data_IF_648612671703
#
_entry.id   IF_648612671703
#
_cell.length_a   1.000
_cell.length_b   1.000
_cell.length_c   1.000
_cell.angle_alpha   90.00
_cell.angle_beta   90.00
_cell.angle_gamma   90.00
#
_symmetry.space_group_name_H-M   'P 1'
#
loop_
_entity.id
_entity.type
_entity.pdbx_description
1 polymer ?
#
# COMPACT_ATOMS: atom_id res chain seq x y z
N UNK A 1 11.32 15.96 33.65
CA UNK A 1 10.20 15.88 32.51
C UNK A 1 10.76 14.69 32.12
N UNK A 2 9.79 13.39 32.36
CA UNK A 2 9.68 12.44 31.91
C UNK A 2 9.26 12.53 30.27
N UNK A 3 10.21 12.21 28.93
CA UNK A 3 10.01 11.60 28.25
C UNK A 3 8.73 11.18 28.39
N UNK A 4 7.67 11.29 27.76
CA UNK A 4 6.55 10.38 27.71
C UNK A 4 7.01 9.82 26.13
N UNK A 5 7.50 8.09 25.97
CA UNK A 5 7.29 7.63 25.27
C UNK A 5 6.83 7.56 24.15
N UNK A 6 7.23 7.99 22.65
CA UNK A 6 5.71 8.24 21.64
C UNK A 6 5.40 6.83 21.12
N UNK A 7 3.84 6.61 21.73
CA UNK A 7 3.17 5.48 21.25
C UNK A 7 3.60 5.38 19.37
N UNK A 8 3.90 4.91 18.67
CA UNK A 8 3.76 4.75 17.15
C UNK A 8 2.54 3.73 16.64
N UNK A 9 1.79 4.33 16.00
CA UNK A 9 0.01 3.44 15.86
C UNK A 9 0.37 2.95 14.08
N UNK A 10 -0.13 1.78 14.02
CA UNK A 10 -0.24 1.27 12.86
C UNK A 10 -1.75 1.68 12.01
N UNK A 11 -1.46 1.59 10.68
CA UNK A 11 -2.58 2.31 10.04
C UNK A 11 -2.79 1.41 8.94
N UNK A 12 -3.71 0.72 8.49
CA UNK A 12 -4.34 -0.02 7.53
C UNK A 12 -5.40 0.65 7.43
N UNK A 13 -5.83 0.19 5.81
CA UNK A 13 -6.60 0.62 4.90
C UNK A 13 -6.66 -0.43 3.71
N UNK A 14 -8.21 -1.12 3.60
CA UNK A 14 -8.43 -1.94 2.71
C UNK A 14 -9.75 -1.31 1.77
N UNK A 15 -9.45 -1.32 0.17
CA UNK A 15 -10.59 -0.88 -0.23
C UNK A 15 -10.97 -1.87 -1.20
N UNK A 16 -11.99 -2.07 -1.37
CA UNK A 16 -12.62 -3.00 -2.90
C UNK A 16 -12.73 -2.12 -4.00
N UNK A 17 -12.35 -2.42 -5.14
CA UNK A 17 -12.22 -1.97 -6.54
C UNK A 17 -13.08 -2.81 -7.43
N UNK A 18 -13.44 -2.07 -8.71
CA UNK A 18 -14.11 -2.65 -9.43
C UNK A 18 -12.98 -2.73 -10.87
N UNK A 19 -11.94 -3.29 -10.80
CA UNK A 19 -10.68 -3.18 -11.53
C UNK A 19 -9.61 -2.16 -10.96
N UNK A 20 -8.54 -1.65 -11.66
CA UNK A 20 -7.32 -1.10 -11.01
C UNK A 20 -7.63 0.26 -12.67
N UNK A 21 -7.96 0.95 -11.99
CA UNK A 21 -8.17 2.39 -13.31
C UNK A 21 -6.75 2.76 -13.88
N UNK A 22 -6.70 3.17 -15.34
CA UNK A 22 -5.11 3.25 -15.48
C UNK A 22 -5.19 4.91 -14.99
N UNK A 23 -5.45 5.80 -13.93
CA UNK A 23 -4.54 6.72 -13.64
C UNK A 23 -3.92 6.65 -12.46
N UNK A 24 -4.86 5.51 -11.76
CA UNK A 24 -4.09 4.34 -10.76
C UNK A 24 -3.34 3.97 -10.73
N UNK A 25 -3.12 3.17 -11.44
CA UNK A 25 -1.62 2.59 -11.96
C UNK A 25 -1.10 3.54 -12.06
N UNK A 26 -0.99 4.68 -12.99
CA UNK A 26 0.16 5.50 -13.42
C UNK A 26 0.38 6.42 -12.18
N UNK A 27 -0.43 7.04 -11.09
CA UNK A 27 -0.23 7.43 -9.63
C UNK A 27 0.93 6.35 -9.36
N UNK A 28 0.39 4.90 -8.90
CA UNK A 28 1.07 3.92 -8.03
C UNK A 28 2.30 3.93 -8.47
N UNK A 29 2.64 3.79 -10.08
CA UNK A 29 3.82 3.64 -10.63
C UNK A 29 4.95 4.73 -10.60
N UNK A 30 4.12 5.84 -10.58
CA UNK A 30 4.61 6.86 -11.11
C UNK A 30 5.41 7.27 -12.33
N UNK A 31 4.46 6.49 -13.27
CA UNK A 31 4.66 6.85 -14.58
C UNK A 31 3.78 7.90 -15.56
N UNK A 32 4.47 9.11 -14.76
CA UNK A 32 4.13 10.21 -15.24
C UNK A 32 4.75 10.99 -16.04
N UNK A 33 4.40 11.62 -17.32
CA UNK A 33 4.95 12.96 -17.99
C UNK A 33 5.94 13.90 -17.07
N UNK A 34 6.20 14.39 -17.62
CA UNK A 34 7.28 15.82 -16.50
C UNK A 34 6.15 16.62 -16.22
N UNK A 35 5.50 16.77 -17.34
CA UNK A 35 4.23 17.82 -16.86
C UNK A 35 3.09 17.38 -15.73
N UNK A 36 3.11 15.79 -15.78
CA UNK A 36 2.02 15.50 -14.81
C UNK A 36 2.62 15.61 -13.15
N UNK A 37 3.82 15.25 -13.65
CA UNK A 37 4.69 15.26 -12.20
C UNK A 37 5.05 16.75 -11.45
N UNK A 38 4.77 18.05 -12.69
CA UNK A 38 4.64 19.53 -11.97
C UNK A 38 3.14 19.62 -11.36
N UNK A 39 2.30 19.33 -12.19
CA UNK A 39 1.02 18.86 -11.50
C UNK A 39 0.48 18.53 -10.07
N UNK A 40 1.47 17.09 -10.03
CA UNK A 40 1.40 16.60 -8.92
C UNK A 40 2.36 17.35 -7.99
N UNK A 41 3.48 17.64 -8.21
CA UNK A 41 4.09 18.82 -7.13
C UNK A 41 2.96 20.07 -6.79
N UNK A 42 2.50 20.40 -7.50
CA UNK A 42 1.59 21.55 -7.50
C UNK A 42 0.16 21.50 -6.39
N UNK A 43 -0.07 20.45 -6.58
CA UNK A 43 -1.20 19.57 -5.53
C UNK A 43 -0.30 19.78 -3.99
N UNK A 44 0.75 19.55 -4.06
CA UNK A 44 1.23 19.63 -2.99
C UNK A 44 1.27 18.58 -1.77
N UNK A 45 1.36 17.11 -3.00
CA UNK A 45 1.71 15.89 -2.19
C UNK A 45 3.36 15.14 -2.75
N UNK A 46 4.06 15.26 -3.70
CA UNK A 46 4.72 14.90 -3.83
C UNK A 46 6.60 15.57 -3.92
N UNK A 47 7.20 14.92 -3.48
CA UNK A 47 8.54 15.40 -3.99
C UNK A 47 9.50 14.36 -5.10
N UNK A 48 9.96 14.92 -6.20
CA UNK A 48 10.83 14.81 -7.07
C UNK A 48 11.87 14.03 -6.37
N UNK A 49 12.48 14.37 -5.49
CA UNK A 49 13.82 14.28 -5.63
C UNK A 49 13.78 12.84 -4.48
N UNK A 50 12.95 12.58 -4.14
CA UNK A 50 12.82 11.35 -3.13
C UNK A 50 12.06 10.30 -4.06
N UNK A 51 11.80 10.37 -5.33
CA UNK A 51 11.39 9.14 -6.57
C UNK A 51 12.44 8.47 -6.11
N UNK A 52 13.33 8.68 -6.48
CA UNK A 52 14.21 7.19 -6.42
C UNK A 52 14.26 6.50 -5.34
N UNK A 53 14.36 6.67 -4.38
CA UNK A 53 13.73 5.74 -2.68
C UNK A 53 12.57 4.86 -3.37
N UNK A 54 11.55 5.31 -4.18
CA UNK A 54 10.48 4.19 -4.34
C UNK A 54 11.20 2.34 -4.72
N UNK A 55 10.13 1.73 -4.63
CA UNK A 55 10.77 0.39 -4.66
C UNK A 55 9.61 -0.30 -4.74
N UNK A 56 9.38 -1.18 -5.36
CA UNK A 56 8.65 -2.72 -5.36
C UNK A 56 9.06 -3.87 -4.57
N UNK A 57 8.25 -5.07 -4.04
CA UNK A 57 8.78 -5.91 -4.01
C UNK A 57 7.81 -6.93 -4.77
N UNK A 58 8.45 -8.22 -5.43
CA UNK A 58 7.93 -9.02 -6.31
C UNK A 58 8.01 -10.24 -6.09
N UNK A 59 6.98 -11.79 -6.68
CA UNK A 59 7.37 -12.81 -6.48
C UNK A 59 8.80 -13.44 -5.74
N UNK A 60 8.73 -13.97 -4.95
CA UNK A 60 9.73 -14.27 -4.17
C UNK A 60 10.59 -13.47 -3.33
N UNK A 61 10.55 -11.87 -3.03
CA UNK A 61 10.24 -11.24 -2.08
C UNK A 61 11.40 -10.49 -2.60
N UNK A 62 11.39 -10.31 -4.08
CA UNK A 62 12.99 -9.38 -4.57
C UNK A 62 12.49 -8.18 -4.62
N UNK A 63 13.42 -7.18 -4.12
CA UNK A 63 13.27 -5.71 -4.35
C UNK A 63 13.63 -4.88 -5.23
N UNK A 64 13.12 -4.45 -6.35
CA UNK A 64 13.42 -3.56 -7.27
C UNK A 64 13.30 -1.73 -7.38
N UNK A 65 14.02 -1.29 -8.21
CA UNK A 65 12.65 0.11 -8.58
C UNK A 65 11.75 -0.48 -9.08
N UNK A 66 10.76 0.67 -8.47
CA UNK A 66 9.20 0.39 -9.36
C UNK A 66 9.35 -0.09 -11.41
N UNK A 67 9.18 -1.01 -11.89
CA UNK A 67 8.90 -1.62 -12.46
C UNK A 67 7.87 -0.68 -13.29
N UNK A 68 7.94 0.42 -14.64
CA UNK A 68 6.78 1.12 -15.30
C UNK A 68 6.88 0.05 -16.39
N UNK A 69 7.46 -1.17 -17.02
CA UNK A 69 7.13 -1.17 -18.18
C UNK A 69 5.42 -1.89 -18.88
N UNK A 70 4.96 -2.26 -17.37
CA UNK A 70 3.54 -2.53 -17.63
C UNK A 70 2.69 -2.23 -16.83
N UNK A 71 1.54 -1.76 -17.12
CA UNK A 71 0.59 -1.10 -16.12
C UNK A 71 -0.01 -2.21 -15.50
N UNK A 72 -0.24 -1.81 -13.58
CA UNK A 72 -1.05 -3.21 -13.67
C UNK A 72 -1.86 -3.38 -13.37
N UNK A 73 -2.97 -3.04 -14.86
CA UNK A 73 -4.06 -3.51 -15.36
C UNK A 73 -3.47 -4.62 -16.59
N UNK A 74 -2.55 -4.27 -17.41
CA UNK A 74 -1.84 -5.64 -17.87
C UNK A 74 -1.13 -6.88 -16.93
N UNK A 75 -0.84 -6.05 -15.32
CA UNK A 75 -0.08 -7.40 -14.65
C UNK A 75 -0.88 -8.22 -14.26
N UNK A 76 -2.22 -7.36 -13.85
CA UNK A 76 -3.76 -8.38 -13.45
C UNK A 76 -3.99 -9.09 -14.79
N UNK A 77 -3.85 -8.44 -16.27
CA UNK A 77 -4.45 -9.43 -17.02
C UNK A 77 -3.73 -10.66 -17.37
N UNK A 78 -2.14 -10.39 -17.30
CA UNK A 78 -1.38 -11.70 -17.37
C UNK A 78 -1.64 -12.61 -16.60
N UNK A 79 -1.32 -11.54 -14.77
CA UNK A 79 -1.79 -12.94 -14.07
C UNK A 79 -2.77 -14.26 -14.16
N UNK A 80 -4.05 -13.41 -14.49
CA UNK A 80 -5.41 -14.05 -14.24
C UNK A 80 -5.46 -15.20 -15.80
N UNK A 81 -4.98 -14.80 -16.82
CA UNK A 81 -4.41 -15.41 -18.26
C UNK A 81 -3.61 -16.81 -18.40
N UNK A 82 -2.76 -16.28 -17.35
CA UNK A 82 -1.71 -17.80 -17.10
C UNK A 82 -2.54 -18.56 -15.84
N UNK A 83 -3.69 -18.60 -15.15
CA UNK A 83 -4.07 -19.16 -14.14
C UNK A 83 -5.29 -19.62 -14.78
N UNK A 84 -5.38 -19.26 -15.86
CA UNK A 84 -7.02 -19.52 -16.67
C UNK A 84 -8.02 -18.75 -15.63
N UNK A 85 -8.09 -18.32 -15.25
CA UNK A 85 -8.97 -17.02 -14.33
C UNK A 85 -9.72 -16.37 -15.01
N UNK A 86 -11.41 -15.88 -15.63
CA UNK A 86 -11.56 -15.06 -16.36
C UNK A 86 -11.48 -14.32 -15.30
N UNK A 87 -11.69 -12.58 -15.69
CA UNK A 87 -11.92 -11.31 -15.14
C UNK A 87 -13.56 -11.28 -15.54
N UNK A 88 -14.09 -11.05 -13.85
CA UNK A 88 -15.79 -10.86 -14.13
C UNK A 88 -16.17 -9.60 -14.79
N UNK A 89 -15.03 -8.70 -14.66
CA UNK A 89 -15.75 -7.71 -15.05
C UNK A 89 -15.08 -7.04 -17.10
N UNK A 90 -14.66 -8.03 -17.26
CA UNK A 90 -14.56 -8.31 -18.68
C UNK A 90 -15.85 -8.59 -19.88
N UNK A 91 -15.55 -7.32 -21.04
CA UNK A 91 -16.82 -7.29 -22.10
C UNK A 91 -18.02 -6.91 -21.57
N UNK A 92 -17.96 -6.16 -19.88
CA UNK A 92 -18.91 -5.26 -19.49
C UNK A 92 -18.63 -4.20 -20.00
N UNK A 93 -19.98 -3.15 -20.00
CA UNK A 93 -19.85 -1.85 -20.32
C UNK A 93 -18.94 -1.31 -18.93
N UNK A 94 -19.90 -1.24 -18.24
CA UNK A 94 -19.16 -0.63 -16.60
C UNK A 94 -19.07 -1.79 -15.57
N UNK A 95 -17.70 -1.77 -15.29
CA UNK A 95 -17.16 -2.39 -13.61
C UNK A 95 -18.30 -2.96 -13.16
N UNK A 96 -18.73 -3.79 -12.62
CA UNK A 96 -19.66 -4.12 -11.53
C UNK A 96 -19.39 -4.83 -10.54
N UNK A 97 -17.73 -5.79 -10.63
CA UNK A 97 -17.24 -6.70 -9.54
C UNK A 97 -16.02 -6.34 -9.03
N UNK A 98 -16.04 -6.19 -7.83
CA UNK A 98 -14.37 -5.96 -6.92
C UNK A 98 -13.91 -6.96 -7.14
N UNK A 99 -12.97 -6.81 -7.87
CA UNK A 99 -11.74 -7.65 -8.72
C UNK A 99 -10.79 -7.62 -8.10
N UNK A 100 -10.67 -6.24 -6.86
CA UNK A 100 -8.95 -5.94 -6.76
C UNK A 100 -9.47 -5.65 -5.26
N UNK A 101 -8.62 -6.03 -4.11
CA UNK A 101 -8.28 -5.44 -3.00
C UNK A 101 -6.97 -4.24 -2.57
N UNK A 102 -7.45 -3.20 -2.39
CA UNK A 102 -6.23 -2.16 -2.53
C UNK A 102 -6.41 -1.84 -1.02
N UNK A 103 -4.91 -1.99 -1.03
CA UNK A 103 -4.00 -2.13 0.74
C UNK A 103 -3.37 -1.11 0.62
N UNK A 104 -3.16 -0.18 1.83
CA UNK A 104 -2.65 0.65 2.20
C UNK A 104 -1.98 0.36 3.50
N UNK A 105 -0.80 -0.24 3.68
CA UNK A 105 -0.29 0.27 5.15
C UNK A 105 1.00 1.18 5.01
N UNK A 106 0.60 1.74 6.24
CA UNK A 106 1.40 2.93 6.98
C UNK A 106 1.09 2.70 8.61
N UNK A 107 1.81 3.92 9.16
CA UNK A 107 2.27 3.87 10.35
C UNK A 107 2.07 5.50 10.89
N UNK A 108 2.56 5.81 12.28
CA UNK A 108 2.32 6.85 12.49
C UNK A 108 3.79 7.47 11.94
N UNK A 109 3.61 8.89 11.37
CA UNK A 109 4.62 9.59 10.83
C UNK A 109 5.96 9.40 10.81
N UNK A 110 6.16 9.88 11.87
CA UNK A 110 7.59 9.88 12.96
C UNK A 110 8.05 9.05 12.72
N UNK A 111 7.39 7.87 12.98
CA UNK A 111 8.28 6.01 13.03
C UNK A 111 8.25 5.68 11.56
N UNK A 112 7.30 6.17 10.48
CA UNK A 112 7.98 5.99 8.94
C UNK A 112 8.79 6.27 8.51
N UNK A 113 9.28 7.64 8.84
CA UNK A 113 10.42 8.38 8.51
C UNK A 113 11.33 7.97 8.98
N UNK A 114 11.53 7.39 10.78
CA UNK A 114 12.89 7.02 11.06
C UNK A 114 12.72 5.76 10.45
N UNK A 115 12.02 4.71 10.33
CA UNK A 115 12.31 3.72 9.74
C UNK A 115 13.10 3.67 8.01
N UNK A 116 12.81 4.78 7.28
CA UNK A 116 12.46 4.77 6.02
C UNK A 116 14.46 5.84 5.80
N UNK A 117 14.08 6.93 6.72
CA UNK A 117 15.45 7.81 6.32
C UNK A 117 16.26 7.84 7.54
N UNK A 118 16.08 7.13 8.50
CA UNK A 118 17.06 6.78 10.03
C UNK A 118 17.16 8.39 10.59
N UNK A 119 18.72 8.92 10.95
CA UNK A 119 19.05 10.46 11.22
C UNK A 119 18.83 11.21 10.06
N UNK A 120 19.40 10.84 8.69
CA UNK A 120 19.43 11.38 7.51
C UNK A 120 18.49 12.94 7.83
N UNK A 121 19.03 13.89 7.37
CA UNK A 121 18.60 15.17 6.94
C UNK A 121 17.77 14.96 5.47
N UNK A 122 16.03 15.06 5.90
CA UNK A 122 15.28 15.04 4.66
C UNK A 122 14.45 16.23 4.45
N UNK A 123 14.12 17.06 3.48
CA UNK A 123 13.35 17.74 3.44
C UNK A 123 11.92 16.58 2.58
N UNK A 124 11.00 17.46 3.59
CA UNK A 124 9.38 17.12 3.18
C UNK A 124 8.94 17.85 2.60
N UNK A 125 8.91 18.98 2.60
CA UNK A 125 8.29 19.75 1.47
C UNK A 125 8.45 19.28 -0.07
N UNK A 126 6.89 19.59 -0.48
CA UNK A 126 6.52 18.42 -1.81
C UNK A 126 7.48 20.00 -2.57
N UNK A 127 7.60 19.17 -4.01
CA UNK A 127 8.86 19.62 -4.82
C UNK A 127 9.62 19.41 -5.57
N UNK A 128 10.47 19.53 -6.12
CA UNK A 128 11.92 18.92 -6.40
C UNK A 128 12.99 19.31 -5.65
N UNK A 129 13.12 18.90 -4.81
CA UNK A 129 14.38 18.90 -3.22
C UNK A 129 15.46 18.54 -3.87
N UNK A 130 16.52 19.15 -4.28
CA UNK A 130 17.42 18.61 -4.74
C UNK A 130 18.37 17.88 -3.47
N UNK A 131 18.49 18.31 -2.16
CA UNK A 131 19.11 18.15 -1.02
C UNK A 131 18.74 16.41 -1.26
N UNK A 132 17.65 16.08 -1.68
CA UNK A 132 17.07 14.74 -1.21
C UNK A 132 17.77 13.58 -2.30
N UNK A 133 18.12 13.97 -3.29
CA UNK A 133 19.00 13.28 -4.12
C UNK A 133 20.24 12.58 -3.50
N UNK A 134 20.77 13.22 -2.65
CA UNK A 134 21.74 12.45 -2.00
C UNK A 134 21.07 11.43 -0.51
N UNK A 135 19.87 11.02 -0.09
CA UNK A 135 19.28 10.63 0.08
C UNK A 135 19.36 9.10 -0.12
N UNK A 136 19.67 8.30 0.92
CA UNK A 136 19.71 6.65 0.74
C UNK A 136 18.51 6.55 1.76
N UNK A 137 18.08 5.32 1.06
CA UNK A 137 16.81 4.50 1.88
C UNK A 137 17.49 3.38 3.06
N UNK A 138 16.57 3.36 3.98
CA UNK A 138 17.67 2.57 5.02
C UNK A 138 17.07 0.83 5.30
N UNK A 139 17.37 -0.09 5.34
CA UNK A 139 17.43 -1.37 5.54
C UNK A 139 16.36 -1.47 6.34
N UNK A 140 15.94 -0.75 6.96
CA UNK A 140 14.83 -0.52 8.31
C UNK A 140 13.23 -0.79 7.52
N UNK A 141 13.47 0.11 6.91
CA UNK A 141 11.89 0.29 5.96
C UNK A 141 11.78 -1.08 4.69
N UNK A 142 12.85 -1.24 4.02
CA UNK A 142 13.03 -2.58 3.46
C UNK A 142 12.54 -3.80 4.10
N UNK A 143 13.28 -4.34 5.36
CA UNK A 143 13.01 -5.23 5.59
C UNK A 143 11.41 -5.40 6.85
N UNK A 144 10.94 -4.04 7.30
CA UNK A 144 9.68 -3.48 7.09
C UNK A 144 8.55 -3.87 6.37
N UNK A 145 8.54 -3.48 4.77
CA UNK A 145 8.39 -4.07 3.66
C UNK A 145 7.98 -5.53 3.45
N UNK A 146 9.30 -5.83 3.80
CA UNK A 146 9.34 -7.13 3.32
C UNK A 146 8.41 -8.26 4.36
N UNK A 147 8.33 -8.16 5.59
CA UNK A 147 8.08 -8.44 6.56
C UNK A 147 5.72 -8.41 6.29
N UNK A 148 5.28 -7.36 5.77
CA UNK A 148 4.24 -6.56 5.08
C UNK A 148 4.07 -7.30 4.16
N UNK A 149 5.08 -7.86 2.90
CA UNK A 149 4.48 -8.60 1.89
C UNK A 149 4.55 -10.06 1.92
N UNK A 150 5.41 -10.79 3.47
CA UNK A 150 5.54 -12.08 3.88
C UNK A 150 3.60 -12.57 4.44
N UNK A 151 3.08 -11.43 4.79
CA UNK A 151 2.13 -11.67 5.83
C UNK A 151 0.83 -11.19 4.56
N UNK A 152 1.09 -10.77 4.00
CA UNK A 152 -0.25 -10.47 2.77
C UNK A 152 0.07 -11.91 1.83
N UNK A 153 1.43 -12.45 1.74
CA UNK A 153 1.03 -13.80 0.82
C UNK A 153 1.66 -14.65 1.14
N UNK A 154 1.30 -15.14 2.98
CA UNK A 154 1.06 -16.18 3.26
C UNK A 154 -0.38 -15.94 3.97
N UNK A 155 -1.10 -15.18 3.62
CA UNK A 155 -2.66 -14.85 3.76
C UNK A 155 -3.87 -14.81 3.33
N UNK A 156 -3.09 -14.42 1.68
CA UNK A 156 -3.72 -13.98 0.79
C UNK A 156 -2.98 -15.24 -0.40
N UNK A 157 -2.29 -15.66 -0.41
CA UNK A 157 -1.27 -16.46 -1.63
C UNK A 157 -0.70 -15.62 -2.39
N UNK A 158 0.79 -16.02 -2.27
CA UNK A 158 1.67 -14.97 -3.26
C UNK A 158 0.51 -14.90 -4.50
N UNK A 159 0.60 -15.39 -4.94
CA UNK A 159 0.32 -15.87 -6.76
C UNK A 159 -0.95 -14.56 -6.78
N UNK A 160 -1.59 -14.07 -5.80
CA UNK A 160 -2.74 -13.10 -5.64
C UNK A 160 -2.51 -11.40 -5.52
N UNK A 161 -0.59 -11.47 -5.47
CA UNK A 161 -0.30 -9.85 -5.51
C UNK A 161 0.20 -9.92 -6.61
N UNK A 162 -0.58 -8.58 -6.91
CA UNK A 162 -0.22 -8.11 -8.13
C UNK A 162 0.68 -7.43 -8.46
N UNK A 163 0.51 -6.19 -7.53
CA UNK A 163 1.57 -5.30 -7.20
C UNK A 163 1.82 -4.71 -6.09
N UNK A 164 3.15 -4.83 -5.69
CA UNK A 164 3.68 -4.25 -4.11
C UNK A 164 4.15 -3.06 -4.23
N UNK A 165 3.81 -1.97 -4.14
CA UNK A 165 5.07 -0.29 -3.68
C UNK A 165 4.84 -0.39 -2.69
N UNK A 166 6.35 0.42 -2.60
CA UNK A 166 6.68 1.28 -1.42
C UNK A 166 7.00 2.21 -1.59
N UNK A 167 6.26 3.58 -1.70
CA UNK A 167 6.66 5.09 -1.81
C UNK A 167 6.93 6.10 -0.52
N UNK A 168 8.42 6.41 -1.42
CA UNK A 168 9.08 7.25 -0.17
C UNK A 168 8.73 8.61 -0.37
N UNK A 169 8.50 8.97 -1.19
CA UNK A 169 8.38 10.63 -2.26
C UNK A 169 6.77 11.36 -1.20
N UNK A 170 6.44 10.55 -0.93
CA UNK A 170 5.39 11.85 -0.28
C UNK A 170 5.46 11.88 1.47
N UNK A 171 4.34 12.74 1.90
CA UNK A 171 4.75 13.30 3.48
C UNK A 171 4.95 12.02 4.23
N UNK A 172 4.20 11.03 4.26
CA UNK A 172 4.74 9.68 5.06
C UNK A 172 4.72 8.56 4.20
N UNK A 173 6.06 7.88 4.33
CA UNK A 173 6.57 6.60 3.82
C UNK A 173 5.07 5.95 3.59
N UNK A 174 4.89 4.79 3.01
CA UNK A 174 3.88 3.40 2.94
C UNK A 174 3.74 2.86 1.72
N UNK A 175 2.86 1.72 1.93
CA UNK A 175 2.60 0.28 1.01
C UNK A 175 1.41 0.98 0.55
N UNK A 176 1.57 0.57 -0.90
CA UNK A 176 0.27 0.40 -1.75
C UNK A 176 0.27 -1.28 -2.12
N UNK A 177 -0.44 -2.03 -1.94
CA UNK A 177 -0.69 -3.40 -2.54
C UNK A 177 -1.93 -3.67 -2.65
N UNK A 178 -1.83 -4.01 -3.90
CA UNK A 178 -2.84 -4.83 -5.06
C UNK A 178 -3.12 -5.76 -5.04
N UNK A 179 -3.88 -6.52 -4.62
CA UNK A 179 -4.26 -7.78 -4.59
C UNK A 179 -5.29 -8.56 -5.11
N UNK A 180 -5.42 -9.66 -6.20
CA UNK A 180 -6.76 -9.85 -6.07
C UNK A 180 -7.14 -10.82 -5.19
N UNK A 181 -8.50 -10.58 -5.14
CA UNK A 181 -9.20 -11.40 -3.88
C UNK A 181 -9.91 -12.58 -4.58
N UNK A 182 -9.02 -13.54 -4.68
CA UNK A 182 -9.31 -14.89 -5.40
C UNK A 182 -9.02 -16.19 -4.15
N UNK A 183 -9.74 -16.74 -4.08
CA UNK A 183 -10.26 -17.74 -3.33
C UNK A 183 -10.70 -19.25 -3.95
N UNK A 184 -10.13 -20.41 -4.21
CA UNK A 184 -10.49 -21.57 -4.88
C UNK A 184 -10.70 -21.53 -6.30
N UNK A 185 -9.61 -20.60 -7.06
CA UNK A 185 -9.80 -19.96 -8.61
C UNK A 185 -10.58 -18.94 -8.60
N UNK A 186 -11.69 -18.47 -7.84
CA UNK A 186 -12.71 -17.49 -8.17
C UNK A 186 -12.33 -16.09 -7.19
N UNK A 187 -12.88 -15.25 -7.83
CA UNK A 187 -12.79 -13.94 -7.39
C UNK A 187 -13.88 -14.25 -5.97
N UNK A 188 -13.51 -13.63 -4.76
CA UNK A 188 -14.36 -13.67 -3.67
C UNK A 188 -14.15 -12.82 -2.53
N UNK A 189 -14.17 -11.42 -3.40
CA UNK A 189 -13.85 -10.23 -2.40
C UNK A 189 -14.92 -10.24 -1.01
N UNK A 190 -16.21 -10.75 -1.29
CA UNK A 190 -17.29 -10.56 -0.35
C UNK A 190 -17.03 -11.49 0.56
N UNK A 191 -16.29 -13.23 0.10
CA UNK A 191 -16.16 -13.54 1.42
C UNK A 191 -14.85 -13.64 1.99
N UNK A 192 -14.02 -12.87 1.48
CA UNK A 192 -12.72 -12.84 2.02
C UNK A 192 -12.61 -11.89 2.54
N UNK A 193 -13.12 -10.36 2.44
CA UNK A 193 -13.18 -9.17 3.19
C UNK A 193 -15.04 -8.59 3.38
N UNK A 194 -15.43 -8.56 3.09
CA UNK A 194 -17.10 -8.17 3.44
C UNK A 194 -17.63 -9.00 4.57
N UNK A 195 -17.86 -10.41 4.16
CA UNK A 195 -18.29 -11.23 4.74
C UNK A 195 -20.22 -10.77 4.24
N UNK A 196 -21.23 -11.35 5.22
CA UNK A 196 -22.62 -11.49 4.41
C UNK A 196 -23.20 -10.03 5.08
N UNK A 197 -22.36 -9.46 5.91
CA UNK A 197 -23.31 -8.06 6.76
C UNK A 197 -22.43 -7.37 7.58
N UNK A 198 -22.74 -5.99 7.50
CA UNK A 198 -21.38 -4.88 8.52
C UNK A 198 -20.88 -5.76 9.95
N UNK A 199 -21.41 -6.75 10.42
CA UNK A 199 -21.17 -7.07 11.96
C UNK A 199 -20.29 -8.14 11.35
N UNK A 200 -20.29 -9.34 10.34
CA UNK A 200 -18.64 -9.98 9.66
C UNK A 200 -17.84 -8.93 9.40
N UNK A 201 -18.17 -7.45 8.47
CA UNK A 201 -17.30 -6.87 7.93
C UNK A 201 -16.73 -6.20 8.87
N UNK A 202 -17.31 -6.05 10.18
CA UNK A 202 -16.26 -5.21 11.40
C UNK A 202 -15.76 -6.64 11.67
N UNK A 203 -15.83 -7.55 11.98
CA UNK A 203 -15.27 -8.59 12.64
C UNK A 203 -13.72 -9.26 12.26
N UNK A 204 -13.85 -9.65 10.42
CA UNK A 204 -12.98 -9.51 9.65
C UNK A 204 -12.15 -8.50 9.49
N UNK A 205 -12.02 -7.08 9.61
CA UNK A 205 -11.54 -5.84 9.88
C UNK A 205 -10.71 -5.89 11.07
N UNK A 206 -11.70 -5.85 12.07
CA UNK A 206 -10.67 -5.88 13.39
C UNK A 206 -9.51 -7.73 13.39
N UNK A 207 -10.19 -8.20 13.01
CA UNK A 207 -9.13 -10.39 12.97
C UNK A 207 -7.68 -9.17 12.32
N UNK A 208 -7.95 -8.91 10.82
CA UNK A 208 -6.67 -8.33 9.90
C UNK A 208 -6.15 -7.48 10.74
N UNK A 209 -6.59 -6.48 11.56
CA UNK A 209 -5.88 -5.35 11.97
C UNK A 209 -4.66 -6.06 13.04
N UNK A 210 -5.76 -7.15 13.94
CA UNK A 210 -5.29 -7.79 14.74
C UNK A 210 -3.95 -8.69 15.01
N UNK A 211 -4.06 -9.31 13.41
CA UNK A 211 -2.82 -10.09 12.74
C UNK A 211 -1.78 -9.39 12.23
N UNK A 212 -1.78 -8.25 11.67
CA UNK A 212 -1.32 -7.35 10.93
C UNK A 212 -0.11 -6.62 13.03
N UNK A 213 -1.09 -6.50 13.61
CA UNK A 213 -0.09 -5.83 15.13
C UNK A 213 1.08 -6.98 15.43
N UNK A 214 0.45 -8.15 15.41
CA UNK A 214 1.56 -9.23 15.60
C UNK A 214 2.76 -9.15 14.60
N UNK A 215 2.89 -8.54 13.23
CA UNK A 215 3.94 -8.73 12.04
C UNK A 215 4.93 -7.27 12.51
N UNK A 216 3.64 -6.31 13.04
CA UNK A 216 4.17 -4.62 13.29
C UNK A 216 4.77 -4.39 14.75
N UNK A 217 4.65 -5.67 15.70
CA UNK A 217 5.24 -5.63 17.46
C UNK A 217 7.08 -5.23 17.17
N UNK A 218 7.67 -6.23 16.38
CA UNK A 218 8.98 -5.96 16.43
C UNK A 218 9.54 -4.96 15.56
N UNK A 219 8.64 -3.96 14.99
CA UNK A 219 8.76 -2.50 14.51
C UNK A 219 8.59 -1.24 15.41
N UNK A 220 8.00 -1.91 16.46
CA UNK A 220 7.38 -0.36 17.48
C UNK A 220 5.96 0.12 17.11
N UNK A 221 5.56 -0.87 15.87
CA UNK A 221 3.58 -0.60 15.82
C UNK A 221 2.74 -0.73 16.26
N UNK A 222 2.39 -0.29 17.12
CA UNK A 222 0.88 -0.61 18.10
C UNK A 222 -0.36 -0.94 17.25
N UNK A 223 -1.43 -1.81 17.24
CA UNK A 223 -2.86 -1.65 17.03
C UNK A 223 -3.25 -0.51 17.39
N UNK A 224 -4.08 0.72 16.80
CA UNK A 224 -4.44 1.91 16.94
C UNK A 224 -6.02 1.40 17.70
N UNK A 225 -6.39 2.05 18.32
CA UNK A 225 -7.79 2.17 18.85
C UNK A 225 -8.76 2.63 17.66
N UNK A 226 -9.93 1.42 18.00
CA UNK A 226 -10.86 1.65 17.01
C UNK A 226 -11.63 2.53 17.03
N UNK A 227 -12.45 3.23 15.49
CA UNK A 227 -13.13 4.45 15.91
C UNK A 227 -14.64 3.95 16.75
N UNK A 228 -15.19 2.88 16.82
CA UNK A 228 -16.17 2.86 18.03
C UNK A 228 -15.97 2.91 19.61
N UNK A 229 -14.59 2.90 19.84
CA UNK A 229 -13.87 3.10 21.09
C UNK A 229 -13.56 4.54 21.14
N UNK A 230 -13.47 5.31 19.98
CA UNK A 230 -12.68 6.47 20.44
C UNK A 230 -13.78 7.29 19.93
N UNK A 231 -15.09 7.27 19.39
CA UNK A 231 -15.86 8.23 19.00
C UNK A 231 -15.05 9.11 17.70
N UNK A 232 -14.28 8.65 17.33
CA UNK A 232 -13.62 9.60 16.23
C UNK A 232 -13.75 9.32 15.03
N UNK A 233 -14.39 10.50 13.96
CA UNK A 233 -14.85 10.35 12.52
C UNK A 233 -13.52 10.61 11.77
N UNK A 234 -12.95 10.18 10.91
CA UNK A 234 -12.19 9.47 9.66
C UNK A 234 -12.53 11.03 9.85
N UNK A 235 -11.02 12.03 9.60
CA UNK A 235 -10.83 13.59 8.39
C UNK A 235 -10.34 12.99 7.10
N UNK A 236 -11.21 13.24 6.35
CA UNK A 236 -10.32 12.97 4.77
C UNK A 236 -8.98 13.72 4.83
N UNK A 237 -8.43 12.96 3.60
CA UNK A 237 -7.29 13.42 3.60
C UNK A 237 -7.14 14.22 2.61
#
# INVERSE_FOLDING_TARGET
IRDMERIAKQVLNVRGRKGCAAALSREYQRNWSDRAWQVAIAKGNYDLGRQHLNFQISKGGKIAPIDKSKSIPHLMAENLAARGIKDKNEGLAEPRFRTVADFIFCGSQWKMRELAFGDQEVVFKPGDNKENYAVKRMPEIEQWATDIYNFVAGKYGEENIVAFYVHLDETSPHIHCVLLPIKDGKFAFKDIFAGANNREYSQRTSQLHDELAVVNEPWGLVRGTSQTETRQRHRPT
#
